data_IF_379525906200
#
_entry.id   IF_379525906200
#
_cell.length_a   1.000
_cell.length_b   1.000
_cell.length_c   1.000
_cell.angle_alpha   90.00
_cell.angle_beta   90.00
_cell.angle_gamma   90.00
#
_symmetry.space_group_name_H-M   'P 1'
#
loop_
_entity.id
_entity.type
_entity.pdbx_description
1 polymer ?
#
# COMPACT_ATOMS: atom_id res chain seq x y z
N UNK A 1 6.85 16.41 -5.44
CA UNK A 1 6.14 15.11 -4.86
C UNK A 1 6.86 14.88 -3.32
N UNK A 2 6.42 14.08 -2.41
CA UNK A 2 6.57 13.89 -0.90
C UNK A 2 7.55 12.79 -0.92
N UNK A 3 8.41 13.11 0.01
CA UNK A 3 9.22 11.79 0.79
C UNK A 3 8.61 11.72 1.82
N UNK A 4 8.07 10.61 2.17
CA UNK A 4 7.47 10.19 3.44
C UNK A 4 8.63 9.96 5.09
N UNK A 5 8.82 10.41 6.21
CA UNK A 5 9.72 10.20 6.88
C UNK A 5 9.25 8.75 7.58
N UNK A 6 9.77 7.74 8.69
CA UNK A 6 9.25 6.73 8.78
C UNK A 6 8.41 6.87 9.62
N UNK A 7 7.46 7.70 10.16
CA UNK A 7 6.59 7.95 11.33
C UNK A 7 5.66 8.01 10.30
N UNK A 8 5.60 9.33 9.23
CA UNK A 8 3.97 9.01 8.47
C UNK A 8 4.34 7.81 7.75
N UNK A 9 5.09 7.35 7.34
CA UNK A 9 5.09 5.80 6.50
C UNK A 9 4.47 4.15 7.24
N UNK A 10 4.88 4.64 8.98
CA UNK A 10 4.05 3.73 9.27
C UNK A 10 2.48 4.39 9.94
N UNK A 11 2.24 5.72 9.69
CA UNK A 11 0.61 5.85 9.53
C UNK A 11 0.19 5.33 8.51
N UNK A 12 0.41 5.91 7.52
CA UNK A 12 0.15 4.99 6.26
C UNK A 12 -0.13 3.61 5.99
N UNK A 13 1.03 2.57 7.07
CA UNK A 13 0.99 1.38 6.85
C UNK A 13 -0.02 1.25 7.90
N UNK A 14 -0.25 1.28 8.93
CA UNK A 14 -1.80 1.73 9.69
C UNK A 14 -2.68 1.65 9.05
N UNK A 15 -2.91 2.63 8.86
CA UNK A 15 -4.26 3.00 8.31
C UNK A 15 -4.62 2.11 7.05
N UNK A 16 -3.70 1.62 6.12
CA UNK A 16 -4.14 0.69 5.01
C UNK A 16 -4.24 -0.87 5.79
N UNK A 17 -3.81 -0.94 6.89
CA UNK A 17 -3.90 -2.27 7.58
C UNK A 17 -4.86 -2.30 8.46
N UNK A 18 -5.67 -1.31 8.48
CA UNK A 18 -7.16 -1.11 9.59
C UNK A 18 -8.33 -1.62 8.44
N UNK A 19 -8.89 -2.53 9.13
CA UNK A 19 -9.57 -3.65 8.45
C UNK A 19 -11.24 -2.42 8.19
N UNK A 20 -11.82 -2.57 6.72
CA UNK A 20 -12.46 -2.17 6.01
C UNK A 20 -12.07 -0.64 5.08
N UNK A 21 -10.86 -0.67 5.48
CA UNK A 21 -10.00 0.77 4.63
C UNK A 21 -8.96 -0.45 3.84
N UNK A 22 -9.60 -0.12 1.93
CA UNK A 22 -9.07 -0.82 0.93
C UNK A 22 -8.53 0.71 0.30
N UNK A 23 -8.10 0.33 -0.82
CA UNK A 23 -7.24 1.63 -1.75
C UNK A 23 -7.92 2.60 -1.90
N UNK A 24 -9.34 2.46 -2.20
CA UNK A 24 -10.04 3.70 -3.11
C UNK A 24 -10.28 4.07 -0.79
N UNK A 25 -11.02 3.88 -0.21
CA UNK A 25 -11.37 4.63 1.37
C UNK A 25 -10.07 4.71 1.37
N UNK A 26 -8.67 4.43 1.47
CA UNK A 26 -7.56 5.10 1.91
C UNK A 26 -7.42 6.71 1.21
N UNK A 27 -7.29 6.42 0.17
CA UNK A 27 -7.42 7.88 -1.16
C UNK A 27 -8.67 8.50 -0.34
N UNK A 28 -9.97 8.47 -0.43
CA UNK A 28 -11.00 8.93 0.15
C UNK A 28 -10.36 9.64 1.54
N UNK A 29 -9.68 8.80 2.56
CA UNK A 29 -9.68 9.27 3.76
C UNK A 29 -8.18 9.98 3.91
N UNK A 30 -7.35 10.39 2.94
CA UNK A 30 -6.32 11.34 2.88
C UNK A 30 -6.61 12.23 2.38
N UNK A 31 -7.74 12.34 1.34
CA UNK A 31 -8.07 13.32 0.33
C UNK A 31 -9.06 13.97 1.46
N UNK A 32 -9.85 13.59 2.27
CA UNK A 32 -10.75 14.22 3.41
C UNK A 32 -9.76 14.73 4.47
N UNK A 33 -8.62 14.29 4.94
CA UNK A 33 -8.12 14.57 6.03
C UNK A 33 -6.55 15.16 6.09
N UNK A 34 -5.93 15.06 5.00
CA UNK A 34 -4.83 16.16 4.16
C UNK A 34 -3.50 14.72 5.06
N UNK A 35 -3.70 13.87 6.19
CA UNK A 35 -2.38 12.80 6.19
C UNK A 35 -3.35 11.39 6.87
N UNK A 36 -2.38 10.73 7.19
CA UNK A 36 -2.81 9.69 7.70
C UNK A 36 -3.14 9.52 9.13
N UNK A 37 -2.07 10.37 9.59
CA UNK A 37 -2.18 10.55 11.42
C UNK A 37 -3.12 11.24 12.10
N UNK A 38 -3.91 12.25 11.04
CA UNK A 38 -5.02 12.92 11.17
C UNK A 38 -6.22 11.54 11.06
N UNK A 39 -6.32 11.09 9.74
CA UNK A 39 -7.24 10.27 9.29
C UNK A 39 -7.59 8.57 10.62
N UNK A 40 -6.21 8.40 10.89
CA UNK A 40 -6.13 7.46 12.29
C UNK A 40 -6.72 7.91 13.39
N UNK A 41 -6.86 9.36 13.42
CA UNK A 41 -7.46 9.74 14.84
C UNK A 41 -8.85 9.76 14.63
N UNK A 42 -9.65 10.25 13.87
CA UNK A 42 -11.05 10.64 13.38
C UNK A 42 -11.37 9.14 12.85
N UNK A 43 -11.03 8.04 12.76
CA UNK A 43 -11.55 6.81 12.19
C UNK A 43 -12.51 5.96 13.36
N UNK A 44 -12.31 6.25 14.94
CA UNK A 44 -12.67 5.69 16.04
C UNK A 44 -14.05 7.02 15.98
N UNK A 45 -14.30 7.75 15.42
CA UNK A 45 -15.69 8.56 15.78
C UNK A 45 -16.33 8.66 14.40
N UNK A 46 -16.04 8.31 13.36
CA UNK A 46 -16.49 7.75 12.32
C UNK A 46 -17.07 6.64 12.16
N UNK A 47 -16.50 5.67 12.95
CA UNK A 47 -17.34 4.21 13.32
C UNK A 47 -18.57 4.23 14.32
N UNK A 48 -18.45 4.92 14.97
CA UNK A 48 -19.36 5.50 16.37
C UNK A 48 -20.58 6.31 15.55
N UNK A 49 -20.25 6.82 14.36
CA UNK A 49 -21.10 7.81 13.69
C UNK A 49 -22.16 6.83 13.10
N UNK A 50 -21.86 6.02 12.08
CA UNK A 50 -21.69 5.34 10.40
C UNK A 50 -22.97 4.33 10.82
N UNK A 51 -23.76 3.86 11.91
CA UNK A 51 -24.63 2.76 11.71
C UNK A 51 -24.17 2.01 11.08
N UNK A 52 -23.81 1.01 10.18
CA UNK A 52 -23.07 0.40 9.28
C UNK A 52 -22.57 -0.75 10.27
N UNK A 53 -23.12 -2.05 9.66
CA UNK A 53 -22.86 -3.34 10.70
C UNK A 53 -21.15 -4.05 9.72
N UNK A 54 -20.53 -3.12 10.83
CA UNK A 54 -19.28 -2.92 10.47
C UNK A 54 -17.97 -2.06 10.78
N UNK A 55 -18.13 -1.21 11.91
CA UNK A 55 -16.84 -0.72 12.09
C UNK A 55 -15.50 -0.18 11.81
N UNK A 56 -15.01 0.39 12.01
CA UNK A 56 -13.44 0.52 11.37
C UNK A 56 -12.55 -0.09 12.96
N UNK A 57 -11.96 -1.16 13.04
CA UNK A 57 -11.19 -1.98 13.77
C UNK A 57 -9.59 -1.77 13.57
N UNK A 58 -9.31 -0.17 13.61
CA UNK A 58 -8.02 0.43 13.95
C UNK A 58 -6.74 -0.56 13.86
N UNK A 59 -5.95 -0.97 13.21
CA UNK A 59 -4.70 -1.90 12.91
C UNK A 59 -4.20 -1.28 14.09
N UNK A 60 -3.37 -2.66 15.00
CA UNK A 60 -2.51 -2.16 15.98
C UNK A 60 -1.07 -1.42 15.37
N UNK A 61 -0.98 -0.19 16.05
CA UNK A 61 0.86 0.13 16.03
C UNK A 61 1.32 -0.53 15.92
N UNK A 62 1.81 -1.66 17.45
CA UNK A 62 2.54 -2.73 16.89
C UNK A 62 2.62 -3.13 16.17
N UNK A 63 1.63 -3.89 15.94
CA UNK A 63 1.78 -4.97 14.18
C UNK A 63 2.22 -3.77 13.10
N UNK A 64 1.92 -2.91 12.60
CA UNK A 64 2.61 -2.17 11.88
C UNK A 64 3.67 -1.71 11.41
N UNK A 65 4.34 -1.64 13.10
CA UNK A 65 5.95 -1.26 13.67
C UNK A 65 6.65 -2.73 12.87
N UNK A 66 5.81 -3.96 13.63
CA UNK A 66 6.90 -4.90 13.28
C UNK A 66 6.90 -5.68 11.78
N UNK A 67 5.93 -5.15 10.94
CA UNK A 67 5.91 -5.22 10.01
C UNK A 67 6.53 -4.60 8.88
N UNK A 68 6.80 -3.08 9.15
CA UNK A 68 8.28 -1.89 9.06
C UNK A 68 8.91 -2.88 8.99
N UNK A 69 9.19 -2.89 10.46
CA UNK A 69 11.02 -3.74 11.18
C UNK A 69 11.53 -4.77 10.47
N UNK A 70 10.26 -5.86 10.11
CA UNK A 70 10.26 -6.39 9.20
C UNK A 70 11.27 -6.46 8.10
N UNK A 71 10.10 -5.72 7.49
CA UNK A 71 10.71 -5.42 5.94
C UNK A 71 12.71 -4.84 6.04
N UNK A 72 12.53 -3.85 6.75
CA UNK A 72 13.65 -3.39 7.25
C UNK A 72 15.03 -4.76 7.04
N UNK A 73 14.26 -5.17 7.88
CA UNK A 73 15.26 -6.84 8.35
C UNK A 73 15.38 -7.58 6.46
N UNK A 74 14.79 -7.67 5.87
CA UNK A 74 14.39 -8.28 4.94
C UNK A 74 15.51 -7.70 3.58
N UNK A 75 15.72 -6.73 3.84
CA UNK A 75 16.60 -5.52 3.32
C UNK A 75 15.61 -5.01 2.06
N UNK A 76 14.53 -4.77 2.57
CA UNK A 76 13.31 -4.22 1.16
C UNK A 76 12.61 -3.55 1.83
N UNK A 77 12.07 -2.30 1.36
CA UNK A 77 11.48 -0.73 1.67
C UNK A 77 10.16 -0.95 1.62
N UNK A 78 9.30 0.12 1.93
CA UNK A 78 8.16 0.35 1.53
C UNK A 78 8.15 1.72 0.74
N UNK A 79 7.34 1.56 -0.45
CA UNK A 79 7.64 2.81 -1.04
C UNK A 79 5.84 3.40 -1.64
N UNK A 80 5.70 4.92 -1.06
CA UNK A 80 4.03 5.35 -0.97
C UNK A 80 3.53 5.21 -1.97
N UNK A 81 2.78 5.71 -2.40
CA UNK A 81 1.74 6.27 -3.72
C UNK A 81 2.35 7.23 -4.33
N UNK A 82 2.86 8.68 -3.25
CA UNK A 82 2.89 10.20 -2.86
C UNK A 82 4.34 10.09 -3.28
N UNK A 83 5.25 9.17 -3.61
CA UNK A 83 6.54 9.32 -3.76
C UNK A 83 7.18 9.37 -5.01
N UNK A 84 8.05 9.44 -5.02
CA UNK A 84 8.74 9.74 -6.71
C UNK A 84 9.23 8.52 -7.42
N UNK A 85 9.65 7.23 -6.76
CA UNK A 85 9.42 6.70 -6.76
C UNK A 85 8.72 5.25 -6.93
N UNK A 86 7.18 5.59 -6.67
CA UNK A 86 5.99 4.78 -7.06
C UNK A 86 6.13 4.48 -8.76
N UNK A 87 5.98 3.32 -8.39
CA UNK A 87 5.56 3.43 -10.33
C UNK A 87 4.49 3.89 -11.00
N UNK A 88 4.96 4.63 -12.36
CA UNK A 88 3.85 5.12 -13.06
C UNK A 88 2.76 4.43 -13.20
N UNK A 89 2.82 3.65 -14.09
CA UNK A 89 2.03 2.55 -15.02
C UNK A 89 1.18 2.14 -13.57
N UNK A 90 1.50 1.41 -12.00
CA UNK A 90 0.88 1.49 -10.95
C UNK A 90 -0.23 2.34 -10.36
N UNK A 91 0.03 3.61 -10.67
CA UNK A 91 -0.01 5.06 -10.20
C UNK A 91 -1.74 5.25 -10.80
N UNK A 92 -1.44 4.56 -12.20
CA UNK A 92 -2.74 5.14 -13.16
C UNK A 92 -3.93 4.17 -13.24
N UNK A 93 -3.60 2.86 -12.54
CA UNK A 93 -4.71 2.17 -12.07
C UNK A 93 -5.86 2.60 -11.70
N UNK A 94 -7.01 1.96 -11.31
CA UNK A 94 -8.61 2.89 -10.52
C UNK A 94 -8.11 2.85 -9.03
N UNK A 95 -7.53 1.67 -8.22
CA UNK A 95 -7.14 2.08 -6.91
C UNK A 95 -6.17 1.37 -7.04
N UNK A 96 -5.05 2.11 -6.45
CA UNK A 96 -3.77 2.13 -6.84
C UNK A 96 -3.30 1.52 -4.98
N UNK A 97 -2.36 0.60 -5.11
CA UNK A 97 -1.92 0.00 -3.72
C UNK A 97 -1.81 1.93 -3.01
N UNK A 98 -1.74 2.23 -1.93
CA UNK A 98 -0.99 3.16 -1.10
C UNK A 98 0.28 2.95 -0.69
N UNK A 99 0.87 1.68 -0.60
CA UNK A 99 2.30 1.28 -0.36
C UNK A 99 2.15 -0.19 -1.11
N UNK A 100 3.60 -0.16 -1.80
CA UNK A 100 4.15 -1.34 -2.17
C UNK A 100 5.33 -1.51 -1.25
N UNK A 101 5.67 -3.05 -1.32
CA UNK A 101 7.02 -3.34 -0.98
C UNK A 101 8.09 -3.83 -1.99
N UNK A 102 9.08 -3.30 -2.07
CA UNK A 102 9.93 -3.53 -2.48
C UNK A 102 11.10 -4.17 -2.42
N UNK A 103 11.59 -5.48 -2.71
CA UNK A 103 12.85 -5.78 -2.48
C UNK A 103 13.89 -5.66 -4.07
N UNK A 104 14.91 -5.30 -4.08
CA UNK A 104 15.82 -4.57 -5.35
C UNK A 104 16.40 -3.47 -5.57
N UNK A 105 16.06 -3.66 -7.08
CA UNK A 105 16.99 -2.33 -7.42
C UNK A 105 14.98 -1.42 -7.87
N UNK A 106 15.33 -0.27 -7.12
CA UNK A 106 13.79 0.74 -7.45
C UNK A 106 13.99 1.16 -8.66
N UNK A 107 15.26 1.67 -9.33
CA UNK A 107 15.50 2.33 -10.45
C UNK A 107 14.89 1.14 -11.66
N UNK A 108 14.42 0.17 -11.63
CA UNK A 108 13.72 -0.33 -12.72
C UNK A 108 12.43 -0.48 -12.73
N UNK A 109 11.67 0.34 -11.06
CA UNK A 109 10.18 0.50 -11.58
C UNK A 109 9.85 1.47 -12.41
N UNK A 110 10.93 2.24 -12.99
CA UNK A 110 10.84 3.42 -14.42
C UNK A 110 10.81 3.07 -15.74
N UNK A 111 11.44 1.92 -15.80
CA UNK A 111 11.84 1.56 -16.49
C UNK A 111 10.60 0.86 -17.51
N UNK A 112 10.47 0.78 -19.02
CA UNK A 112 9.21 0.42 -19.65
C UNK A 112 9.18 -1.32 -19.67
N UNK A 113 8.28 -1.82 -19.33
CA UNK A 113 7.88 -3.27 -19.20
C UNK A 113 6.92 -3.97 -19.62
N UNK A 114 6.98 -5.46 -19.66
CA UNK A 114 5.80 -6.24 -20.13
C UNK A 114 5.30 -7.44 -19.51
N UNK A 115 4.01 -7.43 -19.26
CA UNK A 115 3.45 -8.63 -17.91
C UNK A 115 3.46 -9.70 -19.12
N UNK A 116 4.71 -10.93 -18.53
CA UNK A 116 4.17 -12.19 -19.32
C UNK A 116 3.15 -13.11 -18.61
N UNK A 117 2.18 -13.44 -18.81
CA UNK A 117 1.60 -14.44 -17.97
C UNK A 117 1.00 -15.80 -18.57
N UNK A 118 0.75 -16.78 -17.55
CA UNK A 118 0.68 -18.13 -18.43
C UNK A 118 0.03 -18.96 -17.64
N UNK A 119 -0.14 -20.34 -18.44
CA UNK A 119 -0.88 -21.07 -17.79
C UNK A 119 0.23 -22.04 -16.27
N UNK A 120 -0.43 -22.52 -15.05
CA UNK A 120 0.11 -22.67 -14.06
C UNK A 120 1.30 -24.00 -13.98
N UNK A 121 0.67 -24.94 -14.96
CA UNK A 121 1.39 -26.30 -15.92
C UNK A 121 0.92 -25.81 -16.91
N UNK A 122 2.03 -25.47 -17.47
CA UNK A 122 2.06 -24.91 -18.84
C UNK A 122 2.89 -26.52 -19.71
N UNK A 123 2.49 -26.55 -20.99
CA UNK A 123 3.06 -27.19 -21.73
C UNK A 123 4.77 -27.41 -22.39
N UNK A 124 5.36 -28.54 -21.67
CA UNK A 124 6.79 -28.09 -22.87
C UNK A 124 6.72 -26.83 -23.94
N UNK A 125 6.03 -27.33 -25.05
CA UNK A 125 5.85 -26.48 -26.02
C UNK A 125 5.14 -24.71 -25.30
N UNK A 126 4.85 -24.63 -24.48
CA UNK A 126 4.18 -22.94 -24.09
C UNK A 126 5.45 -22.74 -23.55
N UNK A 127 6.43 -23.59 -22.62
CA UNK A 127 7.54 -22.62 -21.56
C UNK A 127 8.60 -22.68 -22.86
N UNK A 128 8.58 -23.14 -24.22
CA UNK A 128 9.50 -22.84 -24.74
C UNK A 128 9.35 -21.37 -25.68
N UNK A 129 7.64 -21.23 -25.82
CA UNK A 129 7.68 -20.33 -26.00
C UNK A 129 7.85 -18.99 -25.24
N UNK A 130 7.62 -19.18 -23.94
CA UNK A 130 7.65 -18.16 -22.73
C UNK A 130 8.67 -17.29 -22.66
#
# INVERSE_FOLDING_TARGET
>A
MQQLSRQERLDWLQLIRTRNVGPATFSDLIGHFGNAADALAALPDFARRGGGKGGFKLASRKDAERELDRLDALGAQLIASCEASYPRQLANCEAPPPLISLKGHPHLLHQPCVAVVGARNASLAGTQIA
#
